data_IF_199356069916
#
_entry.id   IF_199356069916
#
_cell.length_a   1.000
_cell.length_b   1.000
_cell.length_c   1.000
_cell.angle_alpha   90.00
_cell.angle_beta   90.00
_cell.angle_gamma   90.00
#
_symmetry.space_group_name_H-M   'P 1'
#
loop_
_entity.id
_entity.type
_entity.pdbx_description
1 polymer ?
#
# COMPACT_ATOMS: atom_id res chain seq x y z
N UNK A 1 0.59 12.72 2.06
CA UNK A 1 0.58 13.34 0.43
C UNK A 1 -0.91 13.68 -0.17
N UNK A 2 -1.10 14.80 -1.50
CA UNK A 2 -2.04 15.10 -1.92
C UNK A 2 -2.03 14.46 -3.53
N UNK A 3 -3.58 13.76 -3.84
CA UNK A 3 -3.80 12.99 -5.32
C UNK A 3 -3.79 13.90 -5.87
N UNK A 4 -3.75 14.30 -7.19
CA UNK A 4 -4.53 15.19 -8.57
C UNK A 4 -6.05 14.31 -8.12
N UNK A 5 -7.18 15.24 -8.32
CA UNK A 5 -8.21 15.37 -8.12
C UNK A 5 -8.56 15.45 -9.93
N UNK A 6 -8.36 16.65 -10.50
CA UNK A 6 -8.41 16.76 -11.79
C UNK A 6 -7.54 17.36 -12.73
N UNK A 7 -7.18 17.27 -14.05
CA UNK A 7 -6.06 17.71 -14.83
C UNK A 7 -7.03 18.74 -15.90
N UNK A 8 -6.46 19.75 -16.21
CA UNK A 8 -7.14 20.21 -17.23
C UNK A 8 -5.93 20.77 -18.56
N UNK A 9 -5.72 20.09 -19.38
CA UNK A 9 -4.27 20.21 -20.51
C UNK A 9 -4.58 21.45 -21.34
N UNK A 10 -5.47 21.87 -21.30
CA UNK A 10 -5.66 23.11 -22.32
C UNK A 10 -5.50 24.46 -21.17
N UNK A 11 -5.69 24.55 -20.55
CA UNK A 11 -5.70 25.36 -19.16
C UNK A 11 -4.02 25.64 -18.51
N UNK A 12 -3.42 24.05 -18.47
CA UNK A 12 -2.61 24.00 -17.82
C UNK A 12 -2.61 23.76 -16.32
N UNK A 13 -3.74 23.54 -15.55
CA UNK A 13 -4.35 23.60 -13.98
C UNK A 13 -4.22 21.84 -13.66
N UNK A 14 -4.10 21.93 -12.46
CA UNK A 14 -4.12 20.83 -11.66
C UNK A 14 -4.79 20.80 -10.62
N UNK A 15 -5.98 20.10 -10.13
CA UNK A 15 -6.17 20.44 -9.38
C UNK A 15 -6.18 19.60 -7.97
N UNK A 16 -5.51 20.01 -7.10
CA UNK A 16 -5.33 18.49 -6.20
C UNK A 16 -6.19 18.63 -4.66
N UNK A 17 -6.13 17.22 -3.92
CA UNK A 17 -6.68 16.91 -2.77
C UNK A 17 -6.60 17.65 -1.37
N UNK A 18 -5.56 18.65 -1.67
CA UNK A 18 -4.95 19.25 -0.30
C UNK A 18 -4.63 20.94 -1.13
N UNK A 19 -4.97 21.88 -0.52
CA UNK A 19 -4.77 23.28 -0.71
C UNK A 19 -3.06 23.42 -0.93
N UNK A 20 -2.44 24.07 -1.21
CA UNK A 20 -0.57 24.51 -1.15
C UNK A 20 -0.63 26.02 -0.93
N UNK A 21 0.72 26.19 -0.25
CA UNK A 21 0.51 27.62 -0.24
C UNK A 21 1.81 28.15 -1.02
N UNK A 22 2.08 29.16 -1.52
CA UNK A 22 3.05 29.81 -1.65
C UNK A 22 4.30 29.71 -0.83
N UNK A 23 5.08 28.72 -2.05
CA UNK A 23 6.74 28.46 -1.42
C UNK A 23 6.71 27.02 -0.63
N UNK A 24 5.62 26.01 -1.05
CA UNK A 24 5.16 25.09 -0.62
C UNK A 24 6.53 24.12 -1.68
N UNK A 25 6.76 23.37 -1.78
CA UNK A 25 7.50 22.19 -1.75
C UNK A 25 6.68 21.33 -2.32
N UNK A 26 6.48 20.87 -3.71
CA UNK A 26 5.93 20.09 -4.63
C UNK A 26 7.01 18.93 -5.44
N UNK A 27 6.38 17.80 -4.68
CA UNK A 27 7.51 16.48 -5.62
C UNK A 27 6.08 15.47 -6.35
N UNK A 28 6.00 14.98 -7.50
CA UNK A 28 5.78 14.43 -7.73
C UNK A 28 5.66 12.64 -8.08
N UNK A 29 4.89 12.00 -7.78
CA UNK A 29 5.14 10.45 -7.14
C UNK A 29 4.31 9.78 -8.27
N UNK A 30 4.94 8.89 -8.96
CA UNK A 30 3.86 7.69 -9.51
C UNK A 30 3.74 6.22 -8.73
N UNK A 31 2.62 6.00 -8.99
CA UNK A 31 2.92 4.28 -8.37
C UNK A 31 3.42 3.72 -9.72
N UNK A 32 4.28 2.68 -9.31
CA UNK A 32 5.14 2.11 -9.96
C UNK A 32 5.01 0.58 -9.90
N UNK A 33 4.29 -0.34 -10.36
CA UNK A 33 4.24 -1.67 -10.26
C UNK A 33 5.08 -2.39 -9.42
N UNK A 34 6.43 -2.54 -10.21
CA UNK A 34 7.55 -3.31 -9.93
C UNK A 34 8.03 -2.78 -8.54
N UNK A 35 8.18 -1.84 -8.06
CA UNK A 35 8.14 -1.30 -7.05
C UNK A 35 7.77 -1.23 -5.90
N UNK A 36 6.41 -1.47 -6.09
CA UNK A 36 4.97 -1.81 -5.28
C UNK A 36 5.66 -3.31 -4.90
N UNK A 37 5.46 -4.04 -5.50
CA UNK A 37 5.99 -5.64 -5.64
C UNK A 37 7.51 -5.45 -4.59
N UNK A 38 8.53 -4.74 -5.05
CA UNK A 38 9.61 -4.89 -4.16
C UNK A 38 9.76 -4.48 -3.16
N UNK A 39 8.27 -3.15 -2.65
CA UNK A 39 7.97 -2.92 -1.53
C UNK A 39 7.74 -4.38 -0.48
N UNK A 40 6.76 -4.72 -1.30
CA UNK A 40 5.71 -5.75 -0.72
C UNK A 40 6.96 -6.73 0.18
N UNK A 41 7.65 -7.39 -0.74
CA UNK A 41 8.30 -8.33 -0.20
C UNK A 41 9.86 -7.52 0.65
N UNK A 42 9.91 -7.34 0.66
CA UNK A 42 10.64 -6.31 1.74
C UNK A 42 10.01 -6.02 3.10
N UNK A 43 8.79 -5.56 2.74
CA UNK A 43 7.90 -5.62 4.16
C UNK A 43 7.85 -7.12 4.70
N UNK A 44 7.06 -8.40 3.83
CA UNK A 44 7.16 -9.23 4.35
C UNK A 44 8.21 -9.71 4.82
N UNK A 45 9.31 -9.64 4.33
CA UNK A 45 10.31 -10.56 4.72
C UNK A 45 11.24 -10.28 5.75
N UNK A 46 10.62 -8.25 6.05
CA UNK A 46 11.41 -8.00 7.59
C UNK A 46 10.47 -8.33 8.34
N UNK A 47 8.95 -8.64 8.30
CA UNK A 47 7.72 -9.15 9.51
C UNK A 47 8.20 -10.16 9.75
N UNK A 48 8.82 -11.59 8.51
CA UNK A 48 9.09 -12.90 8.92
C UNK A 48 10.49 -13.10 9.77
N UNK A 49 11.15 -12.00 10.05
CA UNK A 49 12.84 -12.31 10.39
C UNK A 49 12.46 -11.67 11.97
N UNK A 50 11.42 -10.73 12.13
CA UNK A 50 11.17 -10.11 13.38
C UNK A 50 10.05 -11.20 14.33
N UNK A 51 9.70 -12.28 13.48
CA UNK A 51 8.75 -13.21 14.31
C UNK A 51 9.82 -13.95 15.08
N UNK A 52 9.68 -14.54 16.55
CA UNK A 52 10.15 -15.73 17.51
C UNK A 52 9.65 -16.86 17.09
N UNK A 53 8.71 -17.06 16.07
CA UNK A 53 7.79 -18.15 16.06
C UNK A 53 7.62 -18.22 14.54
N UNK A 54 6.84 -19.41 13.75
CA UNK A 54 6.47 -19.82 12.54
C UNK A 54 4.99 -18.72 12.94
N UNK A 55 4.65 -17.94 11.61
CA UNK A 55 2.74 -17.29 11.75
C UNK A 55 2.06 -18.40 11.89
N UNK A 56 0.75 -18.15 12.61
CA UNK A 56 -0.41 -18.97 12.39
C UNK A 56 -1.63 -18.64 11.52
N UNK A 57 -1.25 -17.38 10.95
CA UNK A 57 -2.24 -16.76 10.36
C UNK A 57 -1.93 -15.46 9.66
N UNK A 58 -2.35 -14.89 8.47
CA UNK A 58 -1.98 -13.45 8.28
C UNK A 58 -3.05 -12.50 7.85
N UNK A 59 -3.07 -11.40 7.93
CA UNK A 59 -4.07 -10.13 7.66
C UNK A 59 -3.42 -9.43 6.77
N UNK A 60 -4.47 -9.56 5.58
CA UNK A 60 -4.09 -8.48 4.72
C UNK A 60 -5.11 -7.44 4.62
N UNK A 61 -4.70 -6.24 4.63
CA UNK A 61 -5.65 -4.97 4.12
C UNK A 61 -4.81 -4.71 2.94
N UNK A 62 -6.05 -4.23 2.29
CA UNK A 62 -5.64 -3.48 1.03
C UNK A 62 -6.48 -2.36 0.26
N UNK A 63 -5.63 -1.24 0.41
CA UNK A 63 -6.70 -0.08 -0.84
C UNK A 63 -7.57 -0.16 -1.36
N UNK A 64 -8.51 0.21 -2.15
CA UNK A 64 -9.50 -0.35 -3.18
C UNK A 64 -8.72 0.41 -4.33
N UNK A 65 -7.90 1.63 -4.07
CA UNK A 65 -7.29 1.82 -5.07
C UNK A 65 -6.35 0.93 -5.55
N UNK A 66 -5.61 -0.69 -4.65
CA UNK A 66 -5.02 -1.04 -5.29
C UNK A 66 -5.14 -2.38 -5.51
N UNK A 67 -4.58 -3.67 -5.13
CA UNK A 67 -5.55 -5.15 -5.56
C UNK A 67 -5.30 -5.05 -7.29
N UNK A 68 -6.61 -5.98 -6.89
CA UNK A 68 -6.82 -6.07 -9.35
C UNK A 68 -6.83 -5.08 -9.93
N UNK A 69 -7.14 -3.85 -9.81
CA UNK A 69 -7.16 -2.42 -10.39
C UNK A 69 -5.89 -2.25 -10.04
N UNK A 70 -5.07 -1.97 -9.38
CA UNK A 70 -3.79 -1.51 -9.78
C UNK A 70 -3.00 -2.68 -10.35
N UNK A 71 -3.50 -3.33 -10.30
CA UNK A 71 -1.99 -5.11 -11.23
C UNK A 71 -2.53 -5.04 -12.43
N UNK A 72 -4.20 -4.77 -12.76
CA UNK A 72 -4.52 -5.02 -14.17
C UNK A 72 -4.89 -6.24 -14.33
N UNK A 73 -5.78 -6.93 -12.89
CA UNK A 73 -6.39 -8.32 -13.13
C UNK A 73 -6.26 -8.95 -11.71
N UNK A 74 -5.21 -9.49 -11.32
CA UNK A 74 -4.57 -10.45 -10.44
C UNK A 74 -4.31 -9.27 -9.19
N UNK A 75 -4.42 -9.88 -7.73
CA UNK A 75 -4.04 -9.23 -6.48
C UNK A 75 -2.58 -10.25 -6.36
N UNK A 76 -1.80 -8.82 -6.98
CA UNK A 76 -0.42 -9.61 -6.86
C UNK A 76 -0.15 -9.32 -5.68
N UNK A 77 -0.30 -8.51 -4.72
CA UNK A 77 0.11 -8.64 -3.03
C UNK A 77 -0.38 -9.70 -2.31
N UNK A 78 -1.78 -10.49 -2.49
CA UNK A 78 -1.93 -10.83 -2.44
C UNK A 78 -1.98 -12.52 -2.58
N UNK A 79 -1.21 -12.30 -4.43
CA UNK A 79 -0.58 -14.00 -5.02
C UNK A 79 0.78 -13.82 -3.82
N UNK A 80 1.76 -12.93 -3.99
CA UNK A 80 3.36 -12.90 -3.45
C UNK A 80 3.11 -13.11 -1.33
N UNK A 81 1.93 -12.73 -0.80
CA UNK A 81 2.06 -13.29 0.71
C UNK A 81 1.33 -14.39 0.35
N UNK A 82 0.83 -15.36 -0.27
CA UNK A 82 0.40 -16.95 -0.48
C UNK A 82 1.96 -17.15 -0.73
N UNK A 83 2.95 -16.97 -1.77
CA UNK A 83 3.74 -17.26 -2.24
C UNK A 83 5.11 -17.73 -0.86
N UNK A 84 4.72 -16.58 -0.19
CA UNK A 84 6.03 -16.22 0.60
C UNK A 84 5.70 -17.02 1.64
N UNK A 85 4.01 -17.11 2.28
CA UNK A 85 3.43 -17.90 3.39
C UNK A 85 2.62 -19.00 2.54
N UNK A 86 3.50 -19.79 2.28
CA UNK A 86 2.81 -21.18 1.60
C UNK A 86 2.05 -22.02 2.88
N UNK A 87 0.95 -22.22 2.73
CA UNK A 87 -0.10 -22.93 3.46
C UNK A 87 -0.82 -22.24 4.49
N UNK A 88 -0.38 -20.67 4.79
CA UNK A 88 -0.54 -19.81 5.75
C UNK A 88 -1.95 -19.76 5.53
N UNK A 89 -3.04 -19.30 6.50
CA UNK A 89 -4.33 -19.13 6.36
C UNK A 89 -4.11 -17.44 5.95
N UNK A 90 -5.00 -16.81 5.78
CA UNK A 90 -4.96 -15.30 5.32
C UNK A 90 -6.27 -15.14 5.16
N UNK A 91 -6.23 -13.90 5.61
CA UNK A 91 -7.84 -13.26 6.27
C UNK A 91 -7.73 -11.58 5.88
N UNK A 92 -8.75 -11.06 5.19
CA UNK A 92 -8.05 -9.70 5.10
C UNK A 92 -9.13 -8.85 4.45
N UNK A 93 -9.60 -7.45 4.03
CA UNK A 93 -10.28 -6.98 3.06
C UNK A 93 -9.60 -5.49 2.35
N UNK A 94 -10.73 -5.29 1.36
CA UNK A 94 -9.80 -4.15 0.54
C UNK A 94 -11.04 -2.67 1.24
N UNK A 95 -10.16 -1.94 2.02
CA UNK A 95 -10.42 -0.18 2.40
C UNK A 95 -10.37 0.91 1.40
N UNK A 96 -11.13 1.77 2.03
CA UNK A 96 -10.54 3.04 1.35
C UNK A 96 -9.56 4.03 1.99
N UNK A 97 -8.43 3.42 2.87
CA UNK A 97 -7.02 3.43 3.59
C UNK A 97 -7.44 2.79 4.80
N UNK A 98 -6.06 2.32 5.04
CA UNK A 98 -5.17 1.49 5.73
C UNK A 98 -4.83 2.48 7.47
N UNK A 99 -4.67 1.73 8.31
CA UNK A 99 -4.23 2.49 9.49
C UNK A 99 -2.97 0.93 10.22
N UNK A 100 -1.83 1.75 9.70
CA UNK A 100 -0.59 1.03 10.03
C UNK A 100 0.56 1.89 11.31
N UNK A 101 1.56 1.18 11.82
CA UNK A 101 2.21 1.99 12.70
C UNK A 101 3.70 2.56 11.53
N UNK A 102 3.73 3.73 10.98
CA UNK A 102 4.65 4.69 11.17
C UNK A 102 5.62 5.24 11.84
N UNK A 103 6.80 4.89 11.54
CA UNK A 103 8.11 5.61 12.64
C UNK A 103 7.06 5.79 14.40
N UNK A 104 6.44 4.65 14.45
CA UNK A 104 6.17 4.61 16.19
C UNK A 104 5.01 5.35 16.33
N UNK A 105 4.23 5.62 15.44
CA UNK A 105 2.52 5.99 15.39
C UNK A 105 1.65 5.79 14.17
N UNK A 106 0.81 5.78 14.48
CA UNK A 106 -0.18 5.21 13.52
C UNK A 106 -0.93 6.05 12.55
N UNK A 107 -0.88 5.45 11.60
CA UNK A 107 -0.82 6.89 10.20
C UNK A 107 -2.21 5.74 9.29
N UNK A 108 -2.46 6.81 8.99
CA UNK A 108 -3.77 6.73 8.10
C UNK A 108 -2.76 6.54 6.29
N UNK A 109 -2.99 5.64 6.05
CA UNK A 109 -2.41 5.47 4.29
C UNK A 109 -3.21 5.10 3.40
N UNK A 110 -3.13 5.62 2.07
CA UNK A 110 -3.70 5.71 1.19
C UNK A 110 -3.06 5.04 0.07
N UNK A 111 -3.59 4.31 -0.77
CA UNK A 111 -3.09 3.18 -1.31
C UNK A 111 -1.95 2.46 -1.06
N UNK A 112 -2.29 1.72 0.06
CA UNK A 112 -1.14 0.97 0.40
C UNK A 112 -1.75 -0.70 0.29
N UNK A 113 -0.99 -1.59 1.09
CA UNK A 113 -1.38 -2.39 1.47
C UNK A 113 -0.43 -3.39 3.12
N UNK A 114 -1.16 -3.19 3.90
CA UNK A 114 -0.81 -3.84 5.42
C UNK A 114 -0.90 -4.95 5.64
N UNK A 115 0.17 -5.58 5.94
CA UNK A 115 0.35 -7.18 5.83
C UNK A 115 0.38 -7.35 7.67
N UNK A 116 -0.24 -7.78 8.10
CA UNK A 116 -0.11 -8.37 10.10
C UNK A 116 0.45 -9.86 9.77
N UNK A 117 1.56 -10.19 10.83
CA UNK A 117 1.84 -11.68 10.95
C UNK A 117 0.99 -12.08 12.14
N UNK A 118 0.71 -12.94 12.56
CA UNK A 118 0.46 -13.68 13.88
C UNK A 118 1.07 -14.79 14.08
N UNK A 119 1.55 -15.00 15.36
CA UNK A 119 2.50 -16.05 15.96
C UNK A 119 1.76 -16.28 17.19
#
# INVERSE_FOLDING_TARGET
>A
MATILTSDDDDGVVTLSKALETGDWLSWALRDLNTAQVGMVKAASRLRVSLMADPSYAMLCSCLGGGQKFYNGSDQDLELVKTLFTGLPIIGFYGNGEIAPITGRNEILDHSAVLGLFA
#
